data_IF_020860424074
#
_entry.id   IF_020860424074
#
_cell.length_a   1.000
_cell.length_b   1.000
_cell.length_c   1.000
_cell.angle_alpha   90.00
_cell.angle_beta   90.00
_cell.angle_gamma   90.00
#
_symmetry.space_group_name_H-M   'P 1'
#
loop_
_entity.id
_entity.type
_entity.pdbx_description
1 polymer ?
#
# COMPACT_ATOMS: atom_id res chain seq x y z
N UNK A 1 -2.41 -4.89 -4.13
CA UNK A 1 -3.64 -6.16 -4.12
C UNK A 1 -4.71 -6.36 -4.00
N UNK A 2 -5.91 -7.57 -4.33
CA UNK A 2 -7.39 -7.32 -3.91
C UNK A 2 -7.63 -6.47 -2.62
N UNK A 3 -6.91 -7.06 -1.61
CA UNK A 3 -7.08 -6.68 0.02
C UNK A 3 -6.85 -5.41 0.23
N UNK A 4 -6.41 -4.38 -0.95
CA UNK A 4 -5.93 -3.12 -0.32
C UNK A 4 -4.46 -3.37 0.29
N UNK A 5 -3.75 -4.16 0.37
CA UNK A 5 -2.48 -4.39 0.72
C UNK A 5 -1.59 -3.96 -0.69
N UNK A 6 -0.53 -3.34 -0.14
CA UNK A 6 0.57 -2.71 -0.94
C UNK A 6 2.17 -3.38 -0.30
N UNK A 7 2.85 -4.05 -0.96
CA UNK A 7 4.06 -5.03 -0.41
C UNK A 7 5.61 -4.27 -1.05
N UNK A 8 6.50 -3.94 -0.47
CA UNK A 8 7.64 -3.20 -0.46
C UNK A 8 8.73 -4.85 -0.35
N UNK A 9 9.30 -4.69 -1.74
CA UNK A 9 10.50 -5.79 -2.11
C UNK A 9 11.65 -5.28 -2.29
N UNK A 10 12.74 -5.69 -1.81
CA UNK A 10 13.65 -5.96 -2.03
C UNK A 10 14.00 -6.85 -3.20
N UNK A 11 14.49 -6.04 -4.41
CA UNK A 11 14.84 -7.13 -5.45
C UNK A 11 16.38 -6.84 -6.02
N UNK A 12 16.86 -6.46 -5.21
CA UNK A 12 18.80 -6.01 -5.93
C UNK A 12 19.65 -7.27 -5.89
N UNK A 13 18.74 -8.29 -5.52
CA UNK A 13 19.62 -10.01 -5.65
C UNK A 13 18.93 -10.93 -5.74
N UNK A 14 19.38 -12.26 -6.10
CA UNK A 14 18.38 -13.33 -6.61
C UNK A 14 17.45 -13.78 -5.98
N UNK A 15 17.10 -13.09 -5.38
CA UNK A 15 15.68 -13.42 -4.76
C UNK A 15 14.75 -12.29 -3.97
N UNK A 16 13.54 -12.27 -4.38
CA UNK A 16 12.66 -11.04 -3.69
C UNK A 16 12.49 -11.12 -2.32
N UNK A 17 12.99 -9.97 -1.39
CA UNK A 17 12.74 -10.10 -0.14
C UNK A 17 11.39 -9.59 0.23
N UNK A 18 10.66 -9.44 1.26
CA UNK A 18 9.72 -8.66 1.79
C UNK A 18 10.45 -7.65 2.66
N UNK A 19 10.45 -6.19 2.48
CA UNK A 19 10.80 -5.12 3.30
C UNK A 19 9.58 -4.50 4.06
N UNK A 20 8.39 -4.26 3.30
CA UNK A 20 7.70 -3.77 4.04
C UNK A 20 6.04 -4.03 3.58
N UNK A 21 5.06 -4.19 4.61
CA UNK A 21 3.63 -4.28 4.44
C UNK A 21 2.71 -3.38 4.75
N UNK A 22 2.74 -1.96 3.21
CA UNK A 22 1.58 -1.44 3.54
C UNK A 22 -0.10 -1.64 3.49
N UNK A 23 -1.04 -1.87 4.78
CA UNK A 23 -2.62 -1.98 4.54
C UNK A 23 -3.41 -0.98 4.55
N UNK A 24 -3.71 -0.64 3.43
CA UNK A 24 -4.62 0.45 3.14
C UNK A 24 -6.07 0.52 3.94
N UNK A 25 -6.48 -1.24 4.05
CA UNK A 25 -7.96 -1.30 4.79
C UNK A 25 -8.17 0.00 6.06
N UNK A 26 -6.92 -0.43 6.71
CA UNK A 26 -7.27 0.51 8.02
C UNK A 26 -8.09 1.71 7.82
N UNK A 27 -7.82 2.52 6.59
CA UNK A 27 -8.20 4.24 6.55
C UNK A 27 -10.20 3.92 6.11
N UNK A 28 -10.21 2.93 6.32
CA UNK A 28 -11.73 2.99 5.55
C UNK A 28 -12.53 1.75 6.89
N UNK A 29 -13.75 2.11 7.31
CA UNK A 29 -14.67 1.54 7.74
C UNK A 29 -14.79 0.33 7.29
N UNK A 30 -15.12 -0.62 8.01
CA UNK A 30 -15.34 -2.01 7.61
C UNK A 30 -17.06 -2.11 7.42
N UNK A 31 -17.14 -2.48 6.36
CA UNK A 31 -18.93 -2.32 5.83
C UNK A 31 -19.71 -2.82 6.91
N UNK A 32 -20.39 -3.10 6.90
CA UNK A 32 -21.34 -3.79 8.08
C UNK A 32 -22.30 -4.47 6.80
N UNK A 33 -22.57 -3.74 5.94
CA UNK A 33 -23.55 -4.00 4.45
C UNK A 33 -22.75 -5.33 3.70
N UNK A 34 -22.57 -6.23 3.80
CA UNK A 34 -22.46 -7.22 2.48
C UNK A 34 -24.20 -7.15 1.41
N UNK A 35 -23.94 -5.96 1.03
CA UNK A 35 -25.03 -5.57 0.33
C UNK A 35 -24.42 -7.13 -1.21
N UNK A 36 -25.47 -7.67 -1.61
CA UNK A 36 -25.28 -8.91 -2.44
C UNK A 36 -24.85 -8.82 -3.65
N UNK A 37 -24.66 -7.26 -3.52
CA UNK A 37 -24.48 -6.94 -5.69
C UNK A 37 -22.37 -6.98 -5.29
N UNK A 38 -21.90 -7.73 -5.72
CA UNK A 38 -20.92 -7.88 -6.80
C UNK A 38 -20.04 -6.57 -7.11
N UNK A 39 -20.08 -5.86 -5.63
CA UNK A 39 -18.95 -4.73 -6.24
C UNK A 39 -17.66 -5.21 -6.22
N UNK A 40 -16.71 -5.29 -7.03
CA UNK A 40 -15.03 -6.05 -7.25
C UNK A 40 -14.60 -5.37 -6.07
N UNK A 41 -13.66 -5.98 -5.48
CA UNK A 41 -13.06 -5.71 -3.92
C UNK A 41 -12.59 -3.89 -4.16
N UNK A 42 -13.48 -3.46 -3.18
CA UNK A 42 -13.20 -2.19 -3.18
C UNK A 42 -12.30 -1.52 -2.89
N UNK A 43 -11.46 -1.95 -2.16
CA UNK A 43 -10.01 -1.90 -1.46
C UNK A 43 -9.01 -2.13 -2.70
N UNK A 44 -9.22 -2.51 -3.63
CA UNK A 44 -7.83 -3.29 -4.66
C UNK A 44 -7.16 -2.33 -5.16
N UNK A 45 -5.98 -2.46 -5.22
CA UNK A 45 -5.17 -1.70 -5.64
C UNK A 45 -5.05 -1.51 -7.10
N UNK A 46 -5.32 -0.58 -7.85
CA UNK A 46 -5.06 -0.36 -9.22
C UNK A 46 -4.31 0.76 -9.72
N UNK A 47 -3.95 1.67 -8.93
CA UNK A 47 -2.83 2.40 -9.57
C UNK A 47 -1.42 2.61 -8.48
N UNK A 48 -0.66 2.62 -8.33
CA UNK A 48 0.16 3.29 -7.71
C UNK A 48 1.77 4.62 -8.31
N UNK A 49 2.11 5.44 -7.67
CA UNK A 49 3.18 6.47 -7.71
C UNK A 49 3.83 6.63 -6.56
N UNK A 50 5.25 6.38 -6.73
CA UNK A 50 5.93 6.53 -5.62
C UNK A 50 7.30 7.49 -5.98
N UNK A 51 7.30 8.33 -5.67
CA UNK A 51 8.35 9.67 -5.12
C UNK A 51 9.40 9.41 -4.61
N UNK A 52 10.76 9.21 -4.84
CA UNK A 52 11.74 8.65 -3.66
C UNK A 52 11.70 10.07 -3.30
N UNK A 53 12.17 11.20 -3.79
CA UNK A 53 13.14 12.87 -3.43
C UNK A 53 11.55 12.74 -2.01
N UNK A 54 10.76 13.14 -2.41
CA UNK A 54 9.39 13.47 -1.57
C UNK A 54 8.99 12.60 -0.66
N UNK A 55 9.39 11.57 -0.87
CA UNK A 55 8.81 10.13 -0.12
C UNK A 55 7.08 10.06 0.31
N UNK A 56 6.70 10.36 -1.23
CA UNK A 56 5.35 10.25 -1.16
C UNK A 56 4.55 9.00 -2.25
N UNK A 57 3.70 8.73 -1.38
CA UNK A 57 2.89 7.47 -2.52
C UNK A 57 1.60 7.77 -2.60
N UNK A 58 1.47 7.80 -3.55
CA UNK A 58 -0.01 8.17 -4.20
C UNK A 58 -0.64 6.72 -4.77
N UNK A 59 -2.15 6.72 -4.11
CA UNK A 59 -2.14 5.27 -4.56
C UNK A 59 -3.74 5.42 -4.71
N UNK A 60 -4.35 4.69 -5.81
CA UNK A 60 -5.61 4.74 -6.48
C UNK A 60 -6.18 3.36 -6.15
N UNK A 61 -7.25 3.26 -5.61
CA UNK A 61 -8.59 2.15 -5.14
C UNK A 61 -9.50 1.92 -5.71
N UNK A 62 -9.76 0.61 -6.06
CA UNK A 62 -10.98 0.67 -7.17
C UNK A 62 -11.81 1.09 -6.44
N UNK A 63 -12.47 0.90 -5.43
CA UNK A 63 -13.60 1.79 -4.59
C UNK A 63 -13.76 3.78 -5.30
N UNK A 64 -13.06 3.98 -6.03
CA UNK A 64 -12.91 5.67 -6.54
C UNK A 64 -12.01 6.49 -5.10
N UNK A 65 -11.50 5.85 -4.47
CA UNK A 65 -10.67 6.58 -3.35
C UNK A 65 -9.28 6.71 -4.05
N UNK A 66 -8.62 8.09 -3.11
CA UNK A 66 -6.84 8.35 -3.66
C UNK A 66 -6.49 8.66 -2.06
N UNK A 67 -5.52 7.82 -2.12
CA UNK A 67 -4.93 7.87 -0.58
C UNK A 67 -3.53 8.38 -0.93
N UNK A 68 -2.92 9.74 0.08
CA UNK A 68 -1.63 10.29 -0.22
C UNK A 68 -0.93 9.80 0.87
N UNK A 69 0.32 8.93 0.80
CA UNK A 69 1.08 8.39 2.24
C UNK A 69 2.19 9.33 2.07
N UNK A 70 2.74 9.84 3.19
CA UNK A 70 4.23 10.32 3.61
C UNK A 70 4.94 9.43 4.57
N UNK A 71 6.41 9.16 3.30
CA UNK A 71 6.75 8.05 4.16
C UNK A 71 8.07 9.17 5.61
N UNK A 72 7.79 9.08 6.85
CA UNK A 72 8.85 9.48 7.65
C UNK A 72 9.95 8.73 7.64
N UNK A 73 10.71 8.95 7.70
CA UNK A 73 12.22 8.23 8.06
C UNK A 73 12.25 8.82 9.16
N UNK A 74 12.65 7.33 10.45
CA UNK A 74 12.75 7.67 11.68
C UNK A 74 14.27 7.02 11.30
N UNK A 75 15.10 7.85 11.28
CA UNK A 75 16.62 7.49 11.07
C UNK A 75 16.89 6.35 12.75
N UNK A 76 16.78 4.94 12.00
CA UNK A 76 17.86 4.09 12.67
C UNK A 76 18.70 3.92 12.03
N UNK A 77 19.73 4.31 13.71
CA UNK A 77 21.07 3.81 13.60
C UNK A 77 21.41 2.51 13.15
N UNK A 78 20.72 1.69 12.12
CA UNK A 78 21.18 0.17 11.93
C UNK A 78 22.16 0.63 10.59
N UNK A 79 23.45 0.43 11.22
CA UNK A 79 24.62 0.60 10.00
C UNK A 79 24.45 -1.03 9.25
N UNK A 80 24.34 -0.87 7.63
CA UNK A 80 24.14 -1.94 7.02
C UNK A 80 25.61 -2.54 6.94
N UNK A 81 25.40 -4.06 7.79
CA UNK A 81 26.95 -4.69 7.60
C UNK A 81 26.87 -5.54 6.70
#
# INVERSE_FOLDING_TARGET
>A
HADGSIKFWDASAGSLQVLYKLKTAKLFEKSKARSLDNEEDPLAIQLMYLCPESRKLAIVGAGRHVVLFKFKKTESMSEVV
#
